data_IF_232183976994
#
_entry.id   IF_232183976994
#
_cell.length_a   1.000
_cell.length_b   1.000
_cell.length_c   1.000
_cell.angle_alpha   90.00
_cell.angle_beta   90.00
_cell.angle_gamma   90.00
#
_symmetry.space_group_name_H-M   'P 1'
#
loop_
_entity.id
_entity.type
_entity.pdbx_description
1 polymer ?
#
# COMPACT_ATOMS: atom_id res chain seq x y z
N UNK A 1 -4.26 -23.30 24.05
CA UNK A 1 -5.33 -22.21 23.79
C UNK A 1 -4.85 -23.18 21.89
N UNK A 2 -5.92 -22.99 21.41
CA UNK A 2 -5.69 -23.56 19.62
C UNK A 2 -4.85 -22.28 19.27
N UNK A 3 -3.92 -22.81 18.41
CA UNK A 3 -3.34 -21.67 17.48
C UNK A 3 -4.06 -21.01 16.48
N UNK A 4 -4.22 -20.11 16.57
CA UNK A 4 -5.53 -18.88 15.85
C UNK A 4 -4.32 -19.48 14.27
N UNK A 5 -5.60 -20.24 13.00
CA UNK A 5 -4.57 -20.23 11.68
C UNK A 5 -4.70 -19.24 10.75
N UNK A 6 -4.11 -18.54 10.63
CA UNK A 6 -3.92 -17.38 9.88
C UNK A 6 -3.31 -17.54 8.37
N UNK A 7 -3.16 -16.83 7.65
CA UNK A 7 -2.96 -16.91 5.90
C UNK A 7 -1.82 -17.45 5.61
N UNK A 8 -1.52 -18.21 4.66
CA UNK A 8 -0.43 -18.82 4.44
C UNK A 8 0.63 -18.42 4.39
N UNK A 9 0.53 -16.44 3.72
CA UNK A 9 1.66 -15.56 3.82
C UNK A 9 1.99 -14.89 4.78
N UNK A 10 1.47 -15.41 5.73
CA UNK A 10 1.32 -14.45 7.24
C UNK A 10 2.85 -15.40 7.89
N UNK A 11 3.85 -14.90 8.01
CA UNK A 11 5.18 -15.39 8.82
C UNK A 11 4.87 -15.25 10.18
N UNK A 12 4.53 -16.29 11.14
CA UNK A 12 3.79 -16.54 12.37
C UNK A 12 5.07 -16.36 13.48
N UNK A 13 6.05 -16.28 12.93
CA UNK A 13 7.21 -15.98 13.52
C UNK A 13 7.72 -14.62 14.00
N UNK A 14 7.25 -13.33 12.98
CA UNK A 14 7.23 -12.06 12.92
C UNK A 14 6.28 -11.83 13.85
N UNK A 15 6.26 -10.86 15.20
CA UNK A 15 5.06 -10.44 15.21
C UNK A 15 4.34 -9.29 14.72
N UNK A 16 5.37 -8.14 14.57
CA UNK A 16 4.75 -7.35 13.65
C UNK A 16 3.79 -7.66 12.22
N UNK A 17 4.11 -9.01 11.57
CA UNK A 17 3.66 -9.17 10.25
C UNK A 17 2.11 -10.22 10.81
N UNK A 18 2.18 -11.07 12.26
CA UNK A 18 1.06 -11.40 12.97
C UNK A 18 -0.06 -9.86 13.20
N UNK A 19 0.82 -8.61 13.81
CA UNK A 19 -0.32 -7.92 14.03
C UNK A 19 -0.98 -7.50 12.76
N UNK A 20 -0.08 -6.98 11.77
CA UNK A 20 -0.57 -6.79 10.79
C UNK A 20 -1.53 -7.42 10.11
N UNK A 21 -1.73 -8.50 9.86
CA UNK A 21 -2.54 -9.80 9.16
C UNK A 21 -3.85 -9.73 10.18
N UNK A 22 -3.41 -9.54 11.81
CA UNK A 22 -4.95 -10.00 12.53
C UNK A 22 -5.56 -8.67 12.79
N UNK A 23 -5.07 -7.40 12.62
CA UNK A 23 -5.80 -6.48 12.81
C UNK A 23 -5.55 -5.01 11.93
N UNK A 24 -4.96 -5.33 11.22
CA UNK A 24 -5.03 -3.98 9.75
C UNK A 24 -5.25 -4.40 8.44
N UNK A 25 -4.44 -5.64 7.82
CA UNK A 25 -4.74 -6.08 6.75
C UNK A 25 -6.56 -6.57 6.43
N UNK A 26 -7.15 -5.70 5.24
CA UNK A 26 -8.24 -6.44 5.02
C UNK A 26 -9.29 -5.50 5.96
N UNK A 27 -8.58 -4.52 6.91
CA UNK A 27 -9.92 -3.63 7.41
C UNK A 27 -9.69 -2.61 6.91
N UNK A 28 -10.78 -1.98 6.48
CA UNK A 28 -11.45 -0.95 5.61
C UNK A 28 -10.91 0.08 6.41
N UNK A 29 -10.53 1.09 5.83
CA UNK A 29 -8.94 2.06 5.99
C UNK A 29 -9.19 3.39 5.29
N UNK A 30 -10.19 4.74 5.49
CA UNK A 30 -10.19 5.22 4.35
C UNK A 30 -10.04 6.87 4.59
N UNK A 31 -8.38 6.89 5.31
CA UNK A 31 -7.95 8.36 5.54
C UNK A 31 -7.45 8.93 4.99
N UNK A 32 -6.83 10.40 3.97
CA UNK A 32 -6.20 10.16 3.19
C UNK A 32 -4.28 9.69 3.62
N UNK A 33 -4.12 10.15 5.02
CA UNK A 33 -2.81 9.50 5.54
C UNK A 33 -2.94 8.55 4.96
N UNK A 34 -3.77 7.84 5.64
CA UNK A 34 -3.15 6.00 5.61
C UNK A 34 -3.17 5.64 3.73
N UNK A 35 -3.78 5.82 3.74
CA UNK A 35 -4.36 5.53 1.70
C UNK A 35 -3.09 6.17 1.18
N UNK A 36 -2.12 7.38 1.62
CA UNK A 36 -1.26 8.05 1.03
C UNK A 36 0.46 6.57 1.40
N UNK A 37 0.24 6.52 2.54
CA UNK A 37 1.45 5.64 3.16
C UNK A 37 1.05 4.48 2.66
N UNK A 38 0.26 3.50 2.40
CA UNK A 38 0.05 2.33 1.92
C UNK A 38 0.37 2.44 0.31
N UNK A 39 0.01 3.37 0.01
CA UNK A 39 0.41 3.34 -1.39
C UNK A 39 2.02 3.33 -1.72
N UNK A 40 2.76 4.77 -1.02
CA UNK A 40 3.91 4.81 -1.37
C UNK A 40 4.76 3.18 -0.88
N UNK A 41 4.46 2.64 0.47
CA UNK A 41 4.98 1.38 0.98
C UNK A 41 4.75 0.19 -0.12
N UNK A 42 3.52 0.18 -0.81
CA UNK A 42 3.43 -1.01 -1.70
C UNK A 42 4.28 -0.48 -2.91
N UNK A 43 4.26 0.59 -3.47
CA UNK A 43 5.24 0.98 -4.28
C UNK A 43 6.45 0.14 -4.50
N UNK A 44 7.17 0.35 -3.12
CA UNK A 44 8.52 -0.18 -2.63
C UNK A 44 8.42 -1.78 -2.38
N UNK A 45 7.23 -2.70 -2.15
CA UNK A 45 6.92 -3.78 -2.58
C UNK A 45 7.43 -4.25 -3.79
N UNK A 46 7.35 -3.39 -4.61
CA UNK A 46 7.32 -4.37 -6.48
C UNK A 46 8.87 -4.81 -6.44
N UNK A 47 8.78 -6.14 -6.92
CA UNK A 47 9.91 -7.21 -6.32
C UNK A 47 10.37 -7.83 -5.45
N UNK A 48 9.67 -7.13 -4.45
CA UNK A 48 10.14 -7.82 -2.91
C UNK A 48 8.87 -7.77 -1.44
N UNK A 49 9.09 -8.85 -0.90
CA UNK A 49 8.12 -9.12 -0.34
C UNK A 49 7.72 -8.46 0.78
N UNK A 50 6.26 -8.33 0.95
CA UNK A 50 5.71 -7.15 1.77
C UNK A 50 6.13 -7.39 3.20
N UNK A 51 6.70 -8.42 4.11
CA UNK A 51 7.51 -8.85 5.12
C UNK A 51 8.84 -7.63 5.17
N UNK A 52 8.93 -7.62 4.34
CA UNK A 52 10.51 -6.87 3.79
C UNK A 52 10.38 -5.44 3.91
N UNK A 53 9.22 -4.64 3.51
CA UNK A 53 8.46 -3.37 3.79
C UNK A 53 8.38 -3.44 5.18
N UNK A 54 7.18 -3.65 5.17
CA UNK A 54 6.49 -3.46 6.42
C UNK A 54 7.60 -3.34 7.95
N UNK A 55 8.85 -4.54 7.74
CA UNK A 55 9.98 -4.14 8.46
C UNK A 55 10.79 -3.30 8.94
N UNK A 56 10.51 -2.25 7.43
CA UNK A 56 10.86 -1.16 7.30
C UNK A 56 10.50 -0.01 7.70
N UNK A 57 8.42 -0.04 7.80
CA UNK A 57 7.56 0.72 7.81
C UNK A 57 8.41 1.72 8.93
N UNK A 58 8.54 1.42 10.25
CA UNK A 58 8.56 3.21 11.22
C UNK A 58 10.28 3.57 10.76
N UNK A 59 10.88 3.14 9.70
CA UNK A 59 12.19 3.86 9.18
C UNK A 59 11.98 4.35 8.27
N UNK A 60 10.99 3.84 7.17
CA UNK A 60 9.80 4.50 6.27
C UNK A 60 9.26 5.70 6.61
N UNK A 61 8.61 5.62 7.70
CA UNK A 61 8.03 6.80 8.63
C UNK A 61 9.01 8.49 9.29
N UNK A 62 9.98 7.41 9.69
CA UNK A 62 11.11 8.30 10.27
C UNK A 62 11.70 9.04 8.68
N UNK A 63 12.17 8.90 7.65
CA UNK A 63 13.23 9.02 6.39
C UNK A 63 12.05 10.21 5.35
N UNK A 64 10.55 10.01 5.65
CA UNK A 64 9.59 10.17 4.75
C UNK A 64 8.78 10.97 5.54
N UNK A 65 9.45 12.31 6.61
CA UNK A 65 8.53 13.26 7.19
C UNK A 65 7.44 12.47 7.83
N UNK A 66 6.80 11.17 8.32
CA UNK A 66 5.52 10.59 8.71
C UNK A 66 4.88 10.41 7.56
N UNK A 67 5.62 10.47 6.26
CA UNK A 67 4.32 10.61 4.98
C UNK A 67 3.67 11.98 4.95
N UNK A 68 4.12 12.86 5.69
CA UNK A 68 3.68 14.30 5.46
C UNK A 68 4.11 14.51 3.90
N UNK A 69 2.99 14.61 3.17
CA UNK A 69 2.75 14.76 1.53
C UNK A 69 3.77 16.03 1.23
N UNK A 70 2.86 17.07 1.78
CA UNK A 70 3.59 18.57 1.11
C UNK A 70 4.87 18.95 1.45
N UNK A 71 5.68 18.15 2.24
CA UNK A 71 7.22 17.73 2.49
C UNK A 71 7.51 16.95 1.56
N UNK A 72 7.53 15.64 1.44
CA UNK A 72 7.81 14.91 -0.06
C UNK A 72 7.73 15.33 -1.14
N UNK A 73 6.64 15.74 -1.29
CA UNK A 73 6.77 17.09 -2.83
C UNK A 73 7.70 17.51 -3.11
N UNK A 74 7.93 18.31 -2.09
CA UNK A 74 9.24 19.09 -1.80
C UNK A 74 10.78 18.55 -2.16
N UNK A 75 11.10 17.22 -1.56
CA UNK A 75 12.41 16.46 -1.55
C UNK A 75 13.31 17.12 -2.80
N UNK A 76 14.24 17.27 -2.54
CA UNK A 76 15.44 18.02 -3.25
C UNK A 76 16.26 16.99 -3.37
N UNK A 77 17.21 16.87 -4.58
CA UNK A 77 18.43 15.89 -4.81
C UNK A 77 19.31 15.45 -3.57
N UNK A 78 19.43 16.95 -2.50
CA UNK A 78 20.19 16.43 -1.58
C UNK A 78 19.41 15.57 -0.77
N UNK A 79 18.10 15.77 -0.75
CA UNK A 79 17.25 14.99 0.60
C UNK A 79 16.94 12.70 -0.44
N UNK A 80 17.00 13.15 -1.41
CA UNK A 80 17.22 12.23 -2.26
C UNK A 80 18.29 11.40 -2.07
N UNK A 81 19.55 12.23 -2.15
CA UNK A 81 21.04 11.68 -1.77
C UNK A 81 20.98 10.63 -0.12
N UNK A 82 20.38 11.82 0.69
CA UNK A 82 20.01 11.28 2.30
C UNK A 82 19.11 9.97 2.09
N UNK A 83 18.69 10.11 1.63
CA UNK A 83 17.23 8.68 1.60
C UNK A 83 17.96 7.30 0.88
N UNK A 84 18.96 7.49 -0.03
CA UNK A 84 20.04 6.66 -0.96
C UNK A 84 20.85 5.77 0.62
N UNK A 85 21.69 6.79 0.94
CA UNK A 85 22.19 6.33 2.36
C UNK A 85 21.94 5.74 3.81
N UNK A 86 19.69 5.89 3.73
CA UNK A 86 19.55 5.21 4.91
C UNK A 86 19.38 4.13 4.39
N UNK A 87 19.79 3.07 5.01
CA UNK A 87 20.06 1.44 5.37
C UNK A 87 18.81 1.14 6.04
N UNK A 88 17.67 1.77 6.89
CA UNK A 88 16.65 1.55 7.54
C UNK A 88 15.24 1.82 6.27
N UNK A 89 15.65 1.86 5.06
CA UNK A 89 14.97 1.76 3.76
C UNK A 89 14.98 1.19 3.38
N UNK A 90 14.19 0.87 1.62
CA UNK A 90 14.83 0.08 0.50
C UNK A 90 15.79 1.20 -0.19
N UNK A 91 16.51 1.14 -0.52
CA UNK A 91 17.65 1.87 -1.18
C UNK A 91 17.43 1.76 -2.72
N UNK A 92 16.59 2.10 -3.31
CA UNK A 92 16.09 2.21 -4.92
C UNK A 92 16.21 3.34 -5.64
N UNK A 93 16.93 4.15 -5.80
CA UNK A 93 17.11 5.17 -6.58
C UNK A 93 16.02 5.61 -7.49
N UNK A 94 15.30 4.88 -8.61
CA UNK A 94 14.34 4.64 -9.06
C UNK A 94 13.10 4.65 -7.97
N UNK A 95 12.77 3.88 -7.55
CA UNK A 95 11.43 3.68 -6.14
C UNK A 95 11.46 5.13 -5.60
N UNK A 96 12.67 5.56 -4.80
CA UNK A 96 12.79 7.25 -3.74
C UNK A 96 12.43 8.16 -5.17
N UNK A 97 12.79 8.25 -6.32
CA UNK A 97 12.23 9.12 -7.15
C UNK A 97 11.29 9.05 -7.64
N UNK A 98 10.24 8.14 -7.97
CA UNK A 98 9.15 7.41 -8.24
C UNK A 98 8.16 7.70 -7.13
N UNK A 99 8.39 8.05 -5.73
CA UNK A 99 7.70 8.06 -4.42
C UNK A 99 7.26 9.28 -4.73
N UNK A 100 8.46 10.44 -4.72
CA UNK A 100 8.05 12.05 -4.98
C UNK A 100 7.03 12.33 -6.08
N UNK A 101 7.33 11.25 -7.32
CA UNK A 101 6.53 11.84 -8.40
C UNK A 101 4.91 11.56 -7.75
N UNK A 102 4.91 10.04 -7.44
CA UNK A 102 3.23 9.73 -6.93
C UNK A 102 3.01 10.41 -6.21
N UNK A 103 3.92 11.05 -5.05
CA UNK A 103 3.06 11.71 -4.28
C UNK A 103 2.11 13.31 -4.60
N UNK A 104 2.90 13.90 -5.74
CA UNK A 104 2.48 14.63 -6.58
C UNK A 104 0.99 14.27 -6.79
N UNK A 105 0.64 12.89 -8.01
CA UNK A 105 -0.48 12.80 -8.58
C UNK A 105 -1.02 12.16 -7.33
N UNK A 106 -0.77 11.54 -6.39
CA UNK A 106 -1.63 11.43 -5.32
C UNK A 106 -2.23 12.96 -4.82
N UNK A 107 -1.67 14.14 -4.33
CA UNK A 107 -1.87 14.97 -3.87
C UNK A 107 -2.95 15.82 -4.98
N UNK A 108 -2.72 15.65 -6.10
CA UNK A 108 -3.31 16.21 -7.35
C UNK A 108 -4.78 15.51 -7.66
N UNK A 109 -4.79 14.37 -7.18
CA UNK A 109 -5.96 12.78 -7.42
C UNK A 109 -7.04 13.74 -6.61
N UNK A 110 -6.18 13.87 -5.03
CA UNK A 110 -7.47 14.22 -3.75
C UNK A 110 -8.19 15.90 -4.09
N UNK A 111 -6.83 16.64 -4.89
CA UNK A 111 -7.42 18.13 -5.12
C UNK A 111 -8.83 18.03 -5.78
N UNK A 112 -8.51 16.94 -7.12
CA UNK A 112 -9.76 16.76 -7.99
C UNK A 112 -11.16 16.31 -7.72
N UNK A 113 -10.81 15.14 -6.77
CA UNK A 113 -12.04 14.58 -6.13
C UNK A 113 -12.51 14.60 -4.68
N UNK A 114 -11.98 15.59 -4.54
CA UNK A 114 -12.11 15.59 -2.96
C UNK A 114 -11.55 15.18 -1.39
N UNK A 115 -11.23 13.50 -2.36
CA UNK A 115 -10.48 12.66 -1.35
C UNK A 115 -10.00 11.79 -2.41
N UNK A 116 -8.77 10.71 -2.26
CA UNK A 116 -7.97 9.39 -2.47
C UNK A 116 -9.39 8.30 -2.48
N UNK A 117 -10.14 8.35 -0.82
CA UNK A 117 -11.35 7.46 -1.32
C UNK A 117 -12.24 7.45 -2.62
N UNK A 118 -13.21 9.33 -2.29
CA UNK A 118 -13.71 9.39 -3.48
C UNK A 118 -13.32 9.03 -5.04
N UNK A 119 -11.52 8.98 -5.11
CA UNK A 119 -11.25 9.03 -6.66
C UNK A 119 -11.54 7.10 -6.50
N UNK A 120 -11.25 6.51 -5.59
CA UNK A 120 -11.50 4.77 -5.38
C UNK A 120 -12.96 4.70 -5.77
N UNK A 121 -13.46 5.52 -5.01
CA UNK A 121 -15.38 5.18 -4.93
C UNK A 121 -15.91 5.02 -6.78
N UNK A 122 -15.19 6.12 -7.40
CA UNK A 122 -15.24 6.16 -8.69
C UNK A 122 -15.22 4.66 -9.63
N UNK A 123 -14.43 3.44 -8.69
CA UNK A 123 -14.09 2.42 -9.56
C UNK A 123 -14.81 1.08 -8.73
N UNK A 124 -15.07 0.96 -7.23
CA UNK A 124 -16.02 0.26 -6.27
C UNK A 124 -17.31 0.03 -5.97
N UNK A 125 -17.88 1.25 -6.19
CA UNK A 125 -19.26 1.28 -5.82
C UNK A 125 -19.66 1.00 -4.35
N UNK A 126 -18.75 1.63 -3.67
CA UNK A 126 -18.66 1.44 -2.54
C UNK A 126 -18.64 -0.02 -1.71
N UNK A 127 -18.33 -0.92 -2.26
CA UNK A 127 -18.55 -2.32 -2.06
C UNK A 127 -16.98 -2.85 -1.88
N UNK A 128 -17.30 -3.63 -0.66
CA UNK A 128 -16.21 -4.74 0.00
C UNK A 128 -16.16 -5.60 -1.54
N UNK A 129 -14.83 -5.81 -2.31
CA UNK A 129 -14.70 -7.19 -2.53
C UNK A 129 -14.69 -8.62 -1.93
N UNK A 130 -14.94 -9.89 -1.65
CA UNK A 130 -14.91 -10.97 -1.27
C UNK A 130 -13.99 -12.09 -1.97
N UNK A 131 -12.71 -11.74 -2.11
CA UNK A 131 -12.08 -12.59 -3.15
C UNK A 131 -10.69 -13.45 -2.50
N UNK A 132 -10.61 -14.47 -2.81
CA UNK A 132 -9.13 -15.47 -2.27
C UNK A 132 -8.20 -15.98 -3.49
N UNK A 133 -6.91 -16.52 -3.45
CA UNK A 133 -6.16 -16.93 -4.43
C UNK A 133 -5.51 -16.02 -5.26
N UNK A 134 -6.40 -14.78 -5.33
CA UNK A 134 -5.78 -13.58 -6.90
C UNK A 134 -5.06 -13.15 -6.26
N UNK A 135 -4.07 -12.61 -7.21
CA UNK A 135 -3.45 -11.38 -7.11
C UNK A 135 -3.15 -10.35 -8.40
N UNK A 136 -4.60 -10.08 -8.90
CA UNK A 136 -5.04 -9.02 -9.94
C UNK A 136 -6.22 -9.69 -10.23
N UNK A 137 -7.35 -8.27 -10.23
CA UNK A 137 -8.71 -8.32 -10.76
C UNK A 137 -8.92 -7.06 -11.98
N UNK A 138 -10.01 -7.48 -12.50
CA UNK A 138 -10.63 -5.88 -12.97
C UNK A 138 -10.36 -4.72 -12.87
N UNK A 139 -10.94 -4.71 -11.31
CA UNK A 139 -10.96 -3.50 -10.36
C UNK A 139 -9.15 -3.04 -10.46
N UNK A 140 -8.50 -3.99 -9.94
CA UNK A 140 -7.13 -3.35 -9.79
C UNK A 140 -6.43 -3.46 -11.46
N UNK A 141 -6.83 -3.74 -12.31
CA UNK A 141 -6.49 -3.53 -13.65
C UNK A 141 -6.54 -2.25 -13.91
N UNK A 142 -7.98 -1.72 -13.96
CA UNK A 142 -9.00 -0.24 -14.08
C UNK A 142 -7.79 0.65 -13.47
N UNK A 143 -7.93 0.62 -12.03
CA UNK A 143 -7.24 2.02 -11.72
C UNK A 143 -6.09 1.55 -11.35
N UNK A 144 -4.69 0.57 -11.91
CA UNK A 144 -3.24 0.22 -12.22
C UNK A 144 -3.39 1.40 -13.78
N UNK A 145 -4.51 1.09 -14.36
CA UNK A 145 -4.09 2.10 -15.56
C UNK A 145 -4.66 3.32 -15.89
N UNK A 146 -5.01 3.98 -14.77
CA UNK A 146 -6.11 4.93 -14.66
C UNK A 146 -4.26 5.96 -13.44
N UNK A 147 -4.05 5.02 -12.92
CA UNK A 147 -2.83 5.99 -12.17
C UNK A 147 -1.73 5.84 -12.85
N UNK A 148 -1.45 4.98 -13.63
CA UNK A 148 -0.32 4.80 -15.09
C UNK A 148 -0.22 6.36 -15.36
N UNK A 149 -1.87 6.37 -16.33
CA UNK A 149 -2.01 7.51 -17.30
C UNK A 149 -1.51 8.84 -16.72
N UNK A 150 -2.47 9.06 -15.41
CA UNK A 150 -1.78 10.11 -14.27
C UNK A 150 -0.09 10.56 -14.31
N UNK A 151 0.79 9.21 -14.68
CA UNK A 151 2.15 9.27 -14.71
C UNK A 151 2.76 8.58 -13.28
N UNK A 152 1.66 7.88 -12.54
CA UNK A 152 2.33 7.20 -11.45
C UNK A 152 3.28 6.08 -11.68
N UNK A 153 4.68 5.61 -11.22
CA UNK A 153 5.46 4.52 -11.38
C UNK A 153 5.36 3.56 -10.00
N UNK A 154 5.39 2.15 -10.31
CA UNK A 154 5.76 1.21 -9.46
C UNK A 154 4.19 0.71 -9.00
N UNK A 155 3.18 1.26 -9.68
CA UNK A 155 1.58 0.67 -9.58
C UNK A 155 0.93 0.08 -10.72
N UNK A 156 1.52 -1.20 -10.82
CA UNK A 156 1.13 -1.84 -11.68
C UNK A 156 -0.32 -2.99 -11.05
N UNK A 157 -0.77 -3.88 -11.92
CA UNK A 157 -2.06 -3.85 -11.34
C UNK A 157 -1.93 -5.21 -10.23
N UNK A 158 -0.62 -6.34 -9.66
CA UNK A 158 -0.59 -6.46 -8.97
C UNK A 158 -0.15 -6.07 -7.46
N UNK A 159 0.80 -4.62 -7.59
CA UNK A 159 0.61 -3.69 -6.47
C UNK A 159 -0.84 -3.18 -6.30
N UNK A 160 -1.25 -2.87 -6.86
CA UNK A 160 -2.74 -2.24 -6.69
C UNK A 160 -3.76 -2.97 -5.95
N UNK A 161 -3.89 -4.55 -6.50
CA UNK A 161 -4.75 -5.64 -5.93
C UNK A 161 -4.09 -5.88 -4.26
N UNK A 162 -2.80 -5.64 -4.37
CA UNK A 162 -1.89 -5.81 -2.35
C UNK A 162 -2.15 -4.14 -1.78
N UNK A 163 -2.66 -3.23 -2.80
CA UNK A 163 -2.85 -2.07 -2.36
C UNK A 163 -4.43 -2.10 -1.89
N UNK A 164 -5.08 -2.21 -2.36
CA UNK A 164 -6.81 -2.89 -2.08
C UNK A 164 -7.32 -3.86 -0.98
N UNK A 165 -6.29 -4.59 -1.11
CA UNK A 165 -6.36 -5.59 0.17
C UNK A 165 -5.92 -4.93 1.28
N UNK A 166 -4.83 -3.90 1.68
CA UNK A 166 -4.19 -3.34 2.51
C UNK A 166 -5.08 -2.28 3.18
N UNK A 167 -5.84 -1.83 2.09
CA UNK A 167 -6.68 -0.80 2.89
C UNK A 167 -8.49 -1.22 2.94
N UNK A 168 -8.20 -2.44 2.83
CA UNK A 168 -9.53 -3.27 3.08
C UNK A 168 -10.70 -2.98 1.53
N UNK A 169 -10.66 -2.61 0.76
CA UNK A 169 -11.42 -2.81 -0.39
C UNK A 169 -11.70 -4.06 -1.07
N UNK A 170 -10.55 -4.97 -0.74
CA UNK A 170 -10.23 -6.58 -1.17
C UNK A 170 -10.36 -7.11 0.18
N UNK A 171 -11.15 -8.21 0.17
CA UNK A 171 -11.32 -9.23 1.61
C UNK A 171 -10.87 -10.42 1.10
N UNK A 172 -9.53 -10.97 1.64
CA UNK A 172 -9.05 -11.91 0.92
C UNK A 172 -7.97 -12.77 1.89
N UNK A 173 -9.04 -12.87 3.25
CA UNK A 173 -8.49 -13.73 3.78
C UNK A 173 -8.03 -15.57 3.49
N UNK A 174 -7.71 -15.99 3.50
CA UNK A 174 -7.63 -17.57 2.33
C UNK A 174 -8.48 -18.32 3.71
N UNK A 175 -9.48 -19.23 3.30
CA UNK A 175 -10.44 -20.06 3.67
C UNK A 175 -10.56 -20.81 4.82
N UNK A 176 -9.12 -21.06 5.41
CA UNK A 176 -8.32 -21.73 6.70
C UNK A 176 -8.36 -20.42 7.49
N UNK A 177 -8.14 -19.66 7.36
CA UNK A 177 -7.76 -18.56 8.29
C UNK A 177 -8.80 -17.97 9.51
N UNK A 178 -8.32 -17.97 10.35
CA UNK A 178 -9.37 -17.25 11.64
C UNK A 178 -10.64 -16.20 11.35
N UNK A 179 -10.02 -15.47 10.36
CA UNK A 179 -10.66 -14.33 9.99
C UNK A 179 -11.27 -14.52 8.91
N UNK A 180 -11.29 -15.59 8.28
CA UNK A 180 -11.86 -15.96 6.98
C UNK A 180 -13.83 -15.28 7.25
N UNK A 181 -13.88 -14.85 6.02
CA UNK A 181 -15.10 -14.73 5.37
C UNK A 181 -15.72 -14.81 4.07
N UNK A 182 -17.17 -15.27 3.88
CA UNK A 182 -17.79 -15.42 3.18
C UNK A 182 -18.70 -14.50 2.52
N UNK A 183 -18.27 -14.21 1.09
CA UNK A 183 -19.31 -12.54 0.82
C UNK A 183 -20.44 -13.13 0.74
#
# INVERSE_FOLDING_TARGET
MESKRRCRWCNVKNQLYIDYHDSEWCVPRFDDQYLYEMLILESFQAGLSWECVLNKRESFRSAYDKFDIDKVIAYNDSKMEELLQNDGIIRNKLKIRASIGNSRIFKNTVEEYGSFHDYLECFTDSKIIYETGKTTNALSDAISADLQARGMKFVGSVIIYSYLQAIGVIYSHDEDCFLYKKG
#
